data_IF_424959620961
#
_entry.id   IF_424959620961
#
_cell.length_a   1.000
_cell.length_b   1.000
_cell.length_c   1.000
_cell.angle_alpha   90.00
_cell.angle_beta   90.00
_cell.angle_gamma   90.00
#
_symmetry.space_group_name_H-M   'P 1'
#
loop_
_entity.id
_entity.type
_entity.pdbx_description
1 polymer ?
#
# COMPACT_ATOMS: atom_id res chain seq x y z
N UNK A 1 2.69 20.08 -0.10
CA UNK A 1 3.18 18.47 0.89
C UNK A 1 2.28 17.75 0.31
N UNK A 2 1.76 16.54 -0.06
CA UNK A 2 1.09 15.21 0.03
C UNK A 2 2.00 14.05 0.66
N UNK A 3 0.85 13.87 1.31
CA UNK A 3 1.49 12.50 1.67
C UNK A 3 1.24 11.16 1.35
N UNK A 4 1.69 10.72 0.69
CA UNK A 4 2.10 9.16 0.00
C UNK A 4 2.22 8.03 0.65
N UNK A 5 1.43 6.97 0.54
CA UNK A 5 2.06 5.65 1.34
C UNK A 5 3.01 5.09 0.04
N UNK A 6 4.11 4.78 0.53
CA UNK A 6 5.55 4.17 -0.44
C UNK A 6 5.70 3.01 0.27
N UNK A 7 5.95 1.93 -0.76
CA UNK A 7 6.61 0.95 0.01
C UNK A 7 8.00 0.86 -0.03
N UNK A 8 8.40 0.67 1.50
CA UNK A 8 9.77 0.33 1.69
C UNK A 8 10.21 -0.53 1.41
N UNK A 9 10.15 -2.19 1.32
CA UNK A 9 10.64 -3.11 1.57
C UNK A 9 10.07 -3.83 0.30
N UNK A 10 10.68 -5.16 -0.07
CA UNK A 10 10.56 -5.92 -0.92
C UNK A 10 9.63 -7.43 -0.28
N UNK A 11 8.64 -7.71 -1.37
CA UNK A 11 7.63 -8.59 -1.10
C UNK A 11 8.50 -9.80 -1.63
N UNK A 12 8.49 -10.53 -0.34
CA UNK A 12 9.09 -12.03 -0.32
C UNK A 12 7.65 -12.93 -0.16
N UNK A 13 7.64 -14.12 -1.86
CA UNK A 13 6.42 -14.69 -1.64
C UNK A 13 7.37 -16.27 -2.30
N UNK A 14 6.75 -17.73 -1.64
CA UNK A 14 6.77 -19.02 -2.47
C UNK A 14 5.60 -19.13 -3.03
N UNK A 15 6.00 -19.66 -4.13
CA UNK A 15 5.59 -20.02 -5.69
C UNK A 15 6.04 -21.31 -5.81
N UNK A 16 4.93 -22.62 -5.05
CA UNK A 16 5.34 -24.14 -5.65
C UNK A 16 7.01 -24.28 -4.87
N UNK A 17 7.25 -24.18 -4.13
CA UNK A 17 8.79 -24.35 -3.29
C UNK A 17 9.55 -23.21 -3.32
N UNK A 18 9.39 -22.40 -4.63
CA UNK A 18 10.51 -21.43 -5.30
C UNK A 18 10.17 -20.14 -4.93
N UNK A 19 11.18 -19.90 -3.97
CA UNK A 19 10.95 -18.05 -3.13
C UNK A 19 11.13 -16.93 -4.35
N UNK A 20 10.51 -16.14 -4.41
CA UNK A 20 10.22 -15.18 -5.47
C UNK A 20 10.38 -13.83 -4.56
N UNK A 21 11.06 -12.68 -5.19
CA UNK A 21 10.90 -11.71 -4.17
C UNK A 21 10.78 -10.40 -5.35
N UNK A 22 9.70 -9.82 -5.54
CA UNK A 22 8.92 -8.98 -5.74
C UNK A 22 10.03 -7.69 -5.44
N UNK A 23 10.49 -6.65 -5.96
CA UNK A 23 11.30 -5.57 -6.20
C UNK A 23 9.60 -4.37 -5.57
N UNK A 24 9.93 -3.78 -4.27
CA UNK A 24 8.93 -2.55 -3.46
C UNK A 24 8.69 -1.69 -5.09
N UNK A 25 9.50 -1.38 -6.32
CA UNK A 25 9.37 -0.64 -7.04
C UNK A 25 7.88 -1.35 -8.35
N UNK A 26 8.19 -2.36 -8.51
CA UNK A 26 7.35 -3.07 -9.03
C UNK A 26 5.72 -3.37 -8.79
N UNK A 27 5.35 -2.66 -7.67
CA UNK A 27 3.97 -3.00 -6.71
C UNK A 27 3.74 -1.96 -7.49
N UNK A 28 2.38 -1.69 -7.97
CA UNK A 28 1.51 -0.54 -8.41
C UNK A 28 0.48 -0.49 -7.11
N UNK A 29 0.91 1.18 -7.11
CA UNK A 29 -0.18 1.37 -6.17
C UNK A 29 -0.93 1.86 -6.91
N UNK A 30 -2.57 1.65 -6.77
CA UNK A 30 -3.66 2.43 -6.81
C UNK A 30 -3.99 3.73 -6.10
N UNK A 31 -5.19 4.01 -7.46
CA UNK A 31 -5.58 5.72 -6.30
C UNK A 31 -6.17 5.23 -5.18
N UNK A 32 -6.02 5.69 -3.93
CA UNK A 32 -5.97 5.82 -2.91
C UNK A 32 -7.81 6.40 -2.61
N UNK A 33 -8.69 5.74 -2.19
CA UNK A 33 -10.00 6.37 -1.65
C UNK A 33 -10.48 6.37 -0.40
N UNK A 34 -11.24 7.39 0.06
CA UNK A 34 -11.68 8.00 1.42
C UNK A 34 -12.78 6.74 1.81
N UNK A 35 -12.08 6.01 2.55
CA UNK A 35 -13.19 4.85 3.17
C UNK A 35 -13.70 5.28 4.83
N UNK A 36 -12.98 6.29 5.19
CA UNK A 36 -14.13 6.81 6.29
C UNK A 36 -13.46 8.70 5.62
N UNK A 37 -14.92 9.16 5.83
CA UNK A 37 -14.89 10.77 5.51
C UNK A 37 -15.10 11.35 7.35
N UNK A 38 -14.14 11.96 7.70
CA UNK A 38 -14.28 12.80 9.03
C UNK A 38 -16.25 13.23 9.03
N UNK A 39 -16.22 12.72 9.93
CA UNK A 39 -17.98 12.20 10.50
C UNK A 39 -17.97 13.86 10.96
N UNK A 40 -17.32 14.92 11.63
CA UNK A 40 -17.52 16.14 12.08
C UNK A 40 -16.12 16.88 11.91
N UNK A 41 -16.35 18.55 11.82
CA UNK A 41 -15.16 19.39 11.27
C UNK A 41 -13.92 19.01 12.45
N UNK A 42 -13.05 18.22 12.16
CA UNK A 42 -11.69 17.80 12.80
C UNK A 42 -11.77 16.18 13.05
N UNK A 43 -12.23 15.45 12.42
CA UNK A 43 -12.35 14.29 12.38
C UNK A 43 -11.17 13.57 11.66
N UNK A 44 -10.87 12.87 12.06
CA UNK A 44 -9.60 11.94 11.11
C UNK A 44 -10.19 11.35 9.62
N UNK A 45 -9.21 11.49 8.86
CA UNK A 45 -9.96 10.81 7.52
C UNK A 45 -8.75 9.77 6.86
N UNK A 46 -9.67 8.78 7.04
CA UNK A 46 -8.89 7.18 6.92
C UNK A 46 -8.93 7.18 4.92
N UNK A 47 -8.32 6.79 4.94
CA UNK A 47 -7.81 6.42 3.08
C UNK A 47 -7.63 5.19 3.33
N UNK A 48 -8.10 4.50 2.22
CA UNK A 48 -7.09 2.81 2.02
C UNK A 48 -6.88 3.08 0.31
N UNK A 49 -5.35 2.28 0.11
CA UNK A 49 -4.66 2.63 -0.76
C UNK A 49 -4.47 1.09 -1.10
N UNK A 50 -5.00 0.42 -2.54
CA UNK A 50 -4.59 -0.75 -3.27
C UNK A 50 -3.54 -0.95 -3.59
N UNK A 51 -2.56 -1.64 -3.01
CA UNK A 51 -0.92 -2.12 -3.60
C UNK A 51 -1.64 -3.36 -4.86
N UNK A 52 -1.16 -3.17 -5.90
CA UNK A 52 -1.25 -5.05 -6.46
C UNK A 52 0.04 -5.39 -6.76
N UNK A 53 0.38 -6.28 -6.61
CA UNK A 53 2.10 -6.93 -7.09
C UNK A 53 1.73 -8.04 -8.50
N UNK A 54 1.86 -8.26 -9.43
CA UNK A 54 2.14 -9.08 -10.75
C UNK A 54 3.14 -9.85 -10.19
N UNK A 55 2.36 -11.24 -10.16
CA UNK A 55 3.23 -12.49 -9.95
C UNK A 55 3.07 -13.44 -11.24
N UNK A 56 3.43 -14.16 -11.07
CA UNK A 56 3.46 -15.47 -12.59
C UNK A 56 1.97 -16.49 -12.19
N UNK A 57 1.62 -16.73 -11.12
CA UNK A 57 0.37 -17.58 -10.90
C UNK A 57 -0.88 -16.36 -10.73
N UNK A 58 -0.52 -15.17 -10.53
CA UNK A 58 -1.67 -14.07 -10.66
C UNK A 58 -1.63 -12.85 -9.73
N UNK A 59 -2.38 -11.85 -9.98
CA UNK A 59 -2.41 -10.61 -9.15
C UNK A 59 -2.32 -10.86 -7.73
N UNK A 60 -1.44 -10.48 -6.78
CA UNK A 60 -2.13 -10.26 -5.10
C UNK A 60 -1.99 -8.75 -4.76
N UNK A 61 -2.98 -8.54 -4.15
CA UNK A 61 -3.63 -7.33 -3.80
C UNK A 61 -3.24 -7.32 -2.23
N UNK A 62 -3.20 -5.77 -1.54
CA UNK A 62 -2.94 -5.41 -0.70
C UNK A 62 -3.96 -4.49 -0.68
N UNK A 63 -4.64 -3.81 0.60
CA UNK A 63 -5.53 -2.91 0.73
C UNK A 63 -4.87 -1.88 2.37
N UNK A 64 -3.99 -0.96 2.28
CA UNK A 64 -3.27 -0.31 2.76
C UNK A 64 -4.62 0.78 3.71
N UNK A 65 -4.37 0.59 4.79
CA UNK A 65 -5.58 1.79 5.15
C UNK A 65 -4.78 2.37 6.17
N UNK A 66 -4.45 4.03 5.91
CA UNK A 66 -4.05 5.12 6.28
C UNK A 66 -5.06 6.19 6.63
N UNK A 67 -4.36 6.35 7.92
CA UNK A 67 -5.04 7.85 8.67
C UNK A 67 -4.13 9.37 8.38
N UNK A 68 -4.76 10.38 7.68
CA UNK A 68 -3.94 11.27 7.51
C UNK A 68 -4.63 12.43 8.02
N UNK A 69 -5.20 12.12 9.23
CA UNK A 69 -5.55 13.23 10.38
C UNK A 69 -4.69 14.26 10.91
N UNK A 70 -5.54 15.21 11.55
CA UNK A 70 -4.91 16.47 12.04
C UNK A 70 -3.44 16.46 12.52
N UNK A 71 -3.25 14.99 13.10
CA UNK A 71 -1.54 15.33 13.91
C UNK A 71 -0.61 14.61 13.24
N UNK A 72 -0.71 13.46 12.51
CA UNK A 72 0.45 12.54 12.15
C UNK A 72 0.02 11.74 11.12
N UNK A 73 -0.07 11.63 9.96
CA UNK A 73 -0.37 10.73 9.41
C UNK A 73 -0.07 8.80 9.40
N UNK A 74 -0.54 7.93 10.00
CA UNK A 74 -0.31 7.11 9.98
C UNK A 74 -0.71 5.81 9.55
N UNK A 75 -0.33 4.48 9.47
CA UNK A 75 -1.08 3.23 8.92
C UNK A 75 -1.64 2.81 9.82
N UNK A 76 -2.70 2.75 9.37
CA UNK A 76 -4.03 1.78 10.39
C UNK A 76 -3.72 0.28 10.07
N UNK A 77 -4.13 0.33 9.03
CA UNK A 77 -3.78 -1.72 8.57
C UNK A 77 -3.12 -1.94 7.67
N UNK A 78 -2.67 -2.92 7.09
CA UNK A 78 -2.37 -3.66 5.91
C UNK A 78 -3.06 -5.06 6.01
N UNK A 79 -4.04 -5.51 4.66
CA UNK A 79 -4.54 -6.45 4.93
C UNK A 79 -4.50 -7.01 3.24
N UNK A 80 -4.32 -8.22 3.27
CA UNK A 80 -4.01 -8.96 1.92
C UNK A 80 -5.94 -8.97 1.47
N UNK A 81 -6.05 -8.57 0.66
CA UNK A 81 -7.32 -8.64 -0.27
C UNK A 81 -7.46 -9.76 -1.20
N UNK A 82 -6.45 -10.21 -2.18
CA UNK A 82 -6.56 -10.77 -3.05
C UNK A 82 -5.39 -11.46 -3.15
N UNK A 83 -5.23 -13.39 -3.43
CA UNK A 83 -3.95 -13.59 -3.30
C UNK A 83 -3.97 -14.80 -4.08
N UNK A 84 -3.39 -15.32 -5.17
CA UNK A 84 -3.89 -16.01 -6.03
C UNK A 84 -3.23 -17.93 -5.12
N UNK A 85 -3.76 -18.86 -5.58
CA UNK A 85 -4.01 -19.75 -4.79
C UNK A 85 -2.33 -20.48 -5.54
N UNK A 86 -1.60 -20.97 -4.04
CA UNK A 86 -0.07 -21.65 -4.38
C UNK A 86 1.09 -20.67 -4.49
N UNK A 87 0.71 -19.28 -3.98
CA UNK A 87 1.54 -18.27 -3.23
C UNK A 87 1.32 -18.45 -1.58
N UNK A 88 2.49 -18.82 -1.16
CA UNK A 88 3.12 -18.56 0.62
C UNK A 88 3.51 -17.36 0.93
N UNK A 89 2.83 -16.35 1.07
CA UNK A 89 3.74 -14.88 1.31
C UNK A 89 4.25 -14.90 2.94
N UNK A 90 6.17 -15.20 2.45
CA UNK A 90 6.71 -15.13 3.19
C UNK A 90 7.15 -13.80 4.30
N UNK A 91 6.96 -12.95 3.61
CA UNK A 91 7.44 -11.66 3.44
C UNK A 91 5.76 -10.57 3.00
N UNK A 92 5.38 -9.96 3.90
CA UNK A 92 4.28 -9.76 3.73
C UNK A 92 4.58 -8.13 2.55
N UNK A 93 3.88 -7.16 2.75
CA UNK A 93 4.25 -6.22 2.02
C UNK A 93 4.17 -4.58 3.20
N UNK A 94 5.49 -4.38 3.59
CA UNK A 94 5.92 -3.15 4.20
C UNK A 94 5.57 -1.70 3.78
N UNK A 95 5.04 -0.48 4.41
CA UNK A 95 4.75 0.47 3.78
C UNK A 95 5.01 1.24 4.62
N UNK A 96 5.23 2.85 4.53
CA UNK A 96 5.55 3.79 5.39
C UNK A 96 5.04 4.82 4.50
N UNK A 97 4.68 6.20 4.92
CA UNK A 97 3.83 7.31 4.70
C UNK A 97 5.24 7.89 4.58
N UNK A 98 5.33 8.82 3.27
CA UNK A 98 6.57 9.72 3.01
C UNK A 98 6.03 11.07 2.55
N UNK A 99 6.20 11.90 3.10
CA UNK A 99 5.92 13.47 2.76
C UNK A 99 7.06 13.72 1.15
N UNK A 100 5.64 13.94 0.36
CA UNK A 100 6.46 14.22 -1.15
C UNK A 100 5.55 15.19 -1.27
N UNK A 101 7.06 16.26 -1.58
CA UNK A 101 7.02 17.35 -2.09
C UNK A 101 6.85 17.11 -3.53
N UNK A 102 5.29 17.64 -4.09
CA UNK A 102 5.56 17.52 -5.51
C UNK A 102 5.92 19.07 -5.97
N UNK A 103 7.35 18.74 -6.47
CA UNK A 103 7.64 19.81 -7.27
C UNK A 103 6.85 19.71 -8.52
N UNK A 104 5.57 20.46 -8.67
CA UNK A 104 4.91 20.58 -10.06
C UNK A 104 6.12 21.29 -10.82
N UNK A 105 6.30 20.50 -11.63
CA UNK A 105 7.44 20.34 -13.15
C UNK A 105 6.13 21.11 -14.05
N UNK A 106 6.15 21.94 -13.44
CA UNK A 106 5.57 23.12 -14.35
C UNK A 106 6.55 22.99 -15.90
N UNK A 107 5.39 22.39 -16.60
CA UNK A 107 5.84 22.40 -18.25
C UNK A 107 6.87 23.54 -19.03
#
# INVERSE_FOLDING_TARGET
MASVIEVTQDVVYELSGEKVTIPADSIVQSPSELVEAARFKGGDEAYATLFTATTPAGPVVWRVTADYGFTTPSIDAVELVECPGGIEIIQGLAVDIVEVEYEDDAC
#
